data_IF_181462786969
#
_entry.id   IF_181462786969
#
_cell.length_a   1.000
_cell.length_b   1.000
_cell.length_c   1.000
_cell.angle_alpha   90.00
_cell.angle_beta   90.00
_cell.angle_gamma   90.00
#
_symmetry.space_group_name_H-M   'P 1'
#
loop_
_entity.id
_entity.type
_entity.pdbx_description
1 polymer ?
#
# COMPACT_ATOMS: atom_id res chain seq x y z
N UNK A 1 -6.85 2.72 15.89
CA UNK A 1 -7.04 3.20 15.08
C UNK A 1 -7.27 4.78 15.29
N UNK A 2 -5.90 5.85 15.19
CA UNK A 2 -6.20 6.61 15.31
C UNK A 2 -5.55 7.71 14.14
N UNK A 3 -6.47 7.94 13.17
CA UNK A 3 -5.97 8.99 12.16
C UNK A 3 -5.49 9.99 12.94
N UNK A 4 -4.65 10.39 13.19
CA UNK A 4 -3.94 11.71 13.83
C UNK A 4 -4.08 13.06 13.29
N UNK A 5 -3.62 13.05 12.15
CA UNK A 5 -4.16 14.95 11.10
C UNK A 5 -4.34 14.01 9.67
N UNK A 6 -5.22 14.83 8.76
CA UNK A 6 -5.08 14.74 7.76
C UNK A 6 -5.26 16.03 6.59
N UNK A 7 -4.31 16.26 5.59
CA UNK A 7 -3.99 17.64 4.93
C UNK A 7 -3.66 17.19 3.83
N UNK A 8 -3.73 18.49 3.06
CA UNK A 8 -3.33 18.46 1.46
C UNK A 8 -2.34 19.33 1.20
N UNK A 9 -1.12 18.66 1.13
CA UNK A 9 0.12 19.56 -0.03
C UNK A 9 0.11 19.80 -1.25
N UNK A 10 0.00 20.68 -1.65
CA UNK A 10 -0.08 20.81 -3.45
C UNK A 10 -1.24 19.43 -3.41
N UNK A 11 -1.17 18.75 -4.29
CA UNK A 11 -1.66 17.88 -4.67
C UNK A 11 -1.52 16.39 -4.18
N UNK A 12 -0.72 16.59 -2.90
CA UNK A 12 -0.51 15.00 -2.11
C UNK A 12 -1.65 14.95 -0.68
N UNK A 13 -2.32 14.38 -0.93
CA UNK A 13 -2.35 14.26 0.11
C UNK A 13 -1.88 13.60 1.69
N UNK A 14 -1.76 13.49 2.36
CA UNK A 14 -0.68 13.44 3.54
C UNK A 14 -1.84 13.00 5.09
N UNK A 15 -1.55 11.89 5.39
CA UNK A 15 -2.00 11.62 6.35
C UNK A 15 -1.00 10.95 7.98
N UNK A 16 -1.54 11.06 8.89
CA UNK A 16 0.00 11.18 10.33
C UNK A 16 -1.27 10.23 11.11
N UNK A 17 -0.70 9.22 11.61
CA UNK A 17 -0.96 8.09 11.97
C UNK A 17 -0.26 7.76 13.64
N UNK A 18 -0.52 7.51 14.43
CA UNK A 18 -0.69 7.62 15.92
C UNK A 18 0.84 6.20 16.38
N UNK A 19 0.94 5.25 15.47
CA UNK A 19 1.23 4.45 15.46
C UNK A 19 2.10 3.72 13.46
N UNK A 20 3.30 3.01 13.70
CA UNK A 20 3.75 2.80 12.23
C UNK A 20 2.50 1.78 11.95
N UNK A 21 1.89 0.58 12.70
CA UNK A 21 0.85 -0.53 12.49
C UNK A 21 -0.03 0.21 11.86
N UNK A 22 -0.97 1.27 12.31
CA UNK A 22 -2.02 2.01 12.22
C UNK A 22 -1.63 2.38 10.29
N UNK A 23 -0.18 3.19 10.40
CA UNK A 23 -0.18 4.14 9.10
C UNK A 23 -0.14 3.02 7.79
N UNK A 24 0.64 1.53 8.11
CA UNK A 24 1.80 0.44 7.32
C UNK A 24 0.13 -0.48 6.79
N UNK A 25 -1.05 -0.27 7.84
CA UNK A 25 -2.47 -0.97 7.28
C UNK A 25 -3.09 -0.44 6.08
N UNK A 26 -3.47 0.64 6.35
CA UNK A 26 -4.11 1.95 6.04
C UNK A 26 -3.45 2.26 4.20
N UNK A 27 -1.88 2.43 4.44
CA UNK A 27 -1.24 2.57 2.68
C UNK A 27 -0.82 0.89 2.30
N UNK A 28 -0.82 -0.36 3.05
CA UNK A 28 -1.47 -1.42 2.54
C UNK A 28 -2.49 -1.50 1.37
N UNK A 29 -4.21 -0.90 2.44
CA UNK A 29 -4.99 -1.22 1.92
C UNK A 29 -5.40 -0.03 0.50
N UNK A 30 -4.68 1.11 0.43
CA UNK A 30 -4.73 1.64 -0.51
C UNK A 30 -4.09 1.13 -1.78
N UNK A 31 -2.78 0.73 -1.74
CA UNK A 31 -2.14 -0.10 -2.42
C UNK A 31 -3.03 -1.10 -3.10
N UNK A 32 -3.23 -1.45 -2.65
CA UNK A 32 -4.13 -3.15 -2.58
C UNK A 32 -5.50 -2.60 -3.10
N UNK A 33 -6.15 -1.64 -3.22
CA UNK A 33 -7.58 -1.35 -3.35
C UNK A 33 -7.11 -0.89 -5.08
N UNK A 34 -6.06 -0.54 -5.39
CA UNK A 34 -5.28 0.20 -6.57
C UNK A 34 -4.78 -0.77 -7.63
N UNK A 35 -3.71 -1.61 -6.78
CA UNK A 35 -3.51 -3.00 -7.61
C UNK A 35 -5.27 -3.92 -8.25
N UNK A 36 -6.11 -4.32 -7.62
CA UNK A 36 -7.35 -4.63 -7.39
C UNK A 36 -7.92 -4.12 -8.94
N UNK A 37 -7.59 -2.83 -8.93
CA UNK A 37 -8.85 -1.97 -9.95
C UNK A 37 -7.68 -2.33 -11.17
N UNK A 38 -5.70 -2.42 -11.44
CA UNK A 38 -5.43 -2.22 -12.55
C UNK A 38 -5.18 -3.74 -12.89
N UNK A 39 -5.41 -5.28 -11.76
CA UNK A 39 -5.71 -6.60 -12.37
C UNK A 39 -6.92 -7.12 -12.74
N UNK A 40 -8.07 -5.88 -12.65
CA UNK A 40 -9.05 -6.33 -13.01
C UNK A 40 -9.27 -5.67 -14.97
N UNK A 41 -8.14 -4.89 -14.92
CA UNK A 41 -7.85 -4.42 -16.36
C UNK A 41 -6.75 -5.04 -17.45
N UNK A 42 -6.07 -5.59 -16.95
CA UNK A 42 -5.06 -5.99 -17.00
C UNK A 42 -4.52 -7.38 -16.47
N UNK A 43 -3.47 -8.37 -17.39
CA UNK A 43 -3.02 -9.97 -17.06
C UNK A 43 -2.57 -9.72 -15.88
N UNK A 44 -1.39 -8.66 -15.86
CA UNK A 44 -0.32 -8.35 -15.20
C UNK A 44 0.07 -6.82 -14.63
N UNK A 45 0.79 -6.55 -13.79
CA UNK A 45 1.16 -5.19 -13.58
C UNK A 45 2.42 -4.84 -12.57
N UNK A 46 3.25 -4.03 -12.94
CA UNK A 46 4.59 -3.83 -12.26
C UNK A 46 4.54 -3.00 -11.35
N UNK A 47 5.58 -3.29 -10.47
CA UNK A 47 5.59 -2.33 -9.28
C UNK A 47 6.90 -2.39 -8.62
N UNK A 48 7.21 -1.25 -8.34
CA UNK A 48 8.32 -1.02 -7.64
C UNK A 48 8.43 -0.63 -5.86
N UNK A 49 8.96 -1.32 -5.59
CA UNK A 49 8.99 -1.77 -3.63
C UNK A 49 10.33 -1.20 -2.81
N UNK A 50 10.09 -0.18 -2.29
CA UNK A 50 11.10 0.24 -1.43
C UNK A 50 11.30 -0.64 -0.14
N UNK A 51 12.16 -0.87 0.51
CA UNK A 51 13.00 -1.97 1.22
C UNK A 51 13.70 -1.63 2.47
N UNK A 52 13.22 -0.47 3.01
CA UNK A 52 14.24 0.00 4.10
C UNK A 52 12.87 -0.32 5.03
N UNK A 53 13.82 -0.71 6.25
CA UNK A 53 12.81 -1.13 7.14
C UNK A 53 11.65 -0.46 8.02
N UNK A 54 11.44 1.17 7.71
CA UNK A 54 10.04 1.77 7.68
C UNK A 54 9.29 1.32 6.44
N UNK A 55 9.38 0.36 6.02
CA UNK A 55 8.03 -0.32 4.86
C UNK A 55 7.67 -1.16 5.59
N UNK A 56 8.08 -2.16 6.86
CA UNK A 56 7.70 -3.48 7.33
C UNK A 56 6.44 -4.17 7.57
N UNK A 57 6.00 -3.06 8.13
CA UNK A 57 4.29 -2.71 8.66
C UNK A 57 3.27 -2.45 7.39
N UNK A 58 3.94 -1.86 5.85
CA UNK A 58 3.22 -2.09 5.01
C UNK A 58 3.15 -3.20 4.43
N UNK A 59 4.51 -3.68 3.85
CA UNK A 59 4.62 -4.77 3.24
C UNK A 59 4.16 -6.27 3.94
N UNK A 60 4.17 -6.18 4.96
CA UNK A 60 3.33 -7.29 6.29
C UNK A 60 1.83 -7.19 6.18
N UNK A 61 0.82 -5.99 6.17
CA UNK A 61 0.18 -5.96 5.67
C UNK A 61 -0.59 -5.97 4.32
N UNK A 62 0.19 -6.00 3.13
CA UNK A 62 0.04 -6.03 1.74
C UNK A 62 -0.04 -7.49 1.61
N UNK A 63 0.73 -7.83 1.96
CA UNK A 63 0.73 -9.47 1.73
C UNK A 63 -0.17 -10.39 2.17
N UNK A 64 -0.96 -9.75 3.01
CA UNK A 64 -1.80 -10.99 4.09
C UNK A 64 -3.18 -10.11 2.92
N UNK A 65 -3.29 -9.56 2.36
CA UNK A 65 -4.51 -9.52 1.66
C UNK A 65 -4.81 -10.42 0.74
N UNK A 66 -5.42 -11.40 1.18
CA UNK A 66 -6.22 -12.60 -0.20
C UNK A 66 -6.61 -12.54 -1.08
N UNK A 67 -7.19 -11.47 -1.33
CA UNK A 67 -7.38 -10.82 -3.06
C UNK A 67 -7.02 -10.26 -3.89
N UNK A 68 -5.64 -10.49 -3.34
CA UNK A 68 -4.68 -9.84 -4.50
C UNK A 68 -3.44 -11.36 -4.71
N UNK A 69 -3.72 -11.91 -6.34
CA UNK A 69 -3.22 -12.96 -7.09
C UNK A 69 -2.02 -12.05 -7.19
N UNK A 70 -0.56 -12.51 -6.30
CA UNK A 70 0.94 -11.99 -6.12
C UNK A 70 1.34 -12.62 -7.45
N UNK A 71 0.88 -13.06 -7.62
CA UNK A 71 1.52 -14.44 -9.22
C UNK A 71 1.44 -13.37 -10.17
N UNK A 72 0.68 -12.17 -10.54
CA UNK A 72 0.02 -11.65 -11.62
C UNK A 72 1.43 -9.86 -11.51
N UNK A 73 2.15 -10.28 -10.65
CA UNK A 73 2.75 -9.33 -10.17
C UNK A 73 4.03 -9.01 -10.65
N UNK A 74 4.81 -7.86 -11.57
CA UNK A 74 6.09 -8.19 -12.14
C UNK A 74 6.58 -6.97 -10.85
N UNK A 75 7.60 -7.47 -9.63
CA UNK A 75 8.12 -6.81 -8.98
C UNK A 75 9.56 -6.31 -9.27
N UNK A 76 9.56 -5.33 -8.64
CA UNK A 76 10.95 -4.38 -8.82
C UNK A 76 11.77 -3.85 -7.26
N UNK A 77 12.86 -3.74 -7.44
CA UNK A 77 13.41 -2.82 -5.97
C UNK A 77 14.49 -1.76 -6.86
#
# INVERSE_FOLDING_TARGET
MALVKEFKKDKMTVKVFDTRDAMGAVAAAECAAKMKELLAKKDQISMIFAAAPSQNEFLKSLYTDPEIDFTRINAFH
#
